data_IF_313342544434
#
_entry.id   IF_313342544434
#
_cell.length_a   1.000
_cell.length_b   1.000
_cell.length_c   1.000
_cell.angle_alpha   90.00
_cell.angle_beta   90.00
_cell.angle_gamma   90.00
#
_symmetry.space_group_name_H-M   'P 1'
#
loop_
_entity.id
_entity.type
_entity.pdbx_description
1 polymer ?
#
# COMPACT_ATOMS: atom_id res chain seq x y z
N UNK A 1 15.43 10.28 -2.93
CA UNK A 1 15.86 9.80 -2.25
C UNK A 1 16.22 8.76 -0.83
N UNK A 2 16.35 9.57 -0.11
CA UNK A 2 16.90 9.48 1.64
C UNK A 2 15.81 9.37 1.74
N UNK A 3 15.05 10.78 1.95
CA UNK A 3 13.56 10.60 2.86
C UNK A 3 12.79 9.38 2.29
N UNK A 4 12.13 9.21 1.27
CA UNK A 4 11.76 7.71 0.80
C UNK A 4 12.34 6.88 1.51
N UNK A 5 13.23 6.70 1.30
CA UNK A 5 14.62 5.55 2.19
C UNK A 5 14.14 5.64 3.41
N UNK A 6 14.37 6.54 4.51
CA UNK A 6 13.98 6.81 5.53
C UNK A 6 12.30 6.41 5.96
N UNK A 7 11.44 6.87 5.61
CA UNK A 7 9.88 6.61 5.49
C UNK A 7 9.46 4.99 5.05
N UNK A 8 10.27 4.80 4.48
CA UNK A 8 9.99 2.66 4.03
C UNK A 8 10.94 2.17 4.86
N UNK A 9 12.18 2.73 5.24
CA UNK A 9 12.81 1.77 6.24
C UNK A 9 11.75 1.98 8.01
N UNK A 10 11.55 3.31 8.32
CA UNK A 10 10.42 3.55 9.36
C UNK A 10 9.61 3.14 9.47
N UNK A 11 8.26 3.21 8.22
CA UNK A 11 7.28 2.32 8.12
C UNK A 11 7.63 0.68 8.60
N UNK A 12 8.56 -0.14 7.92
CA UNK A 12 9.00 -1.34 8.19
C UNK A 12 9.28 -1.75 9.89
N UNK A 13 9.96 -0.79 10.42
CA UNK A 13 10.04 -1.00 11.37
C UNK A 13 8.96 -0.93 12.74
N UNK A 14 8.06 0.20 12.46
CA UNK A 14 6.69 0.39 12.99
C UNK A 14 5.56 -0.27 12.95
N UNK A 15 5.96 -1.52 11.97
CA UNK A 15 4.85 -2.27 11.75
C UNK A 15 5.91 -3.35 12.37
N UNK A 16 6.65 -3.56 13.03
CA UNK A 16 7.31 -4.71 13.92
C UNK A 16 6.72 -5.34 14.79
N UNK A 17 5.99 -6.84 15.18
CA UNK A 17 5.34 -7.25 16.55
C UNK A 17 5.45 -7.35 17.60
N UNK A 18 6.93 -7.19 18.12
CA UNK A 18 7.44 -7.25 19.06
C UNK A 18 8.81 -6.58 19.22
N UNK A 19 9.61 -6.37 20.16
CA UNK A 19 10.92 -5.54 20.58
C UNK A 19 11.74 -6.48 20.14
N UNK A 20 11.96 -8.43 20.41
CA UNK A 20 12.79 -8.75 19.34
C UNK A 20 13.12 -8.73 18.24
N UNK A 21 11.93 -8.89 17.55
CA UNK A 21 11.47 -8.40 16.05
C UNK A 21 12.25 -7.35 15.73
N UNK A 22 12.29 -6.08 16.29
CA UNK A 22 12.37 -5.03 16.31
C UNK A 22 13.99 -4.82 16.43
N UNK A 23 14.45 -5.55 17.36
CA UNK A 23 15.93 -5.46 17.44
C UNK A 23 16.81 -6.23 16.43
N UNK A 24 16.14 -7.37 16.10
CA UNK A 24 16.65 -8.56 15.07
C UNK A 24 16.39 -7.15 13.53
N UNK A 25 15.47 -6.83 13.22
CA UNK A 25 15.29 -6.03 12.13
C UNK A 25 16.44 -4.85 12.15
N UNK A 26 16.95 -4.42 13.43
CA UNK A 26 18.04 -3.10 13.44
C UNK A 26 19.28 -3.88 13.22
N UNK A 27 19.36 -4.85 13.93
CA UNK A 27 20.73 -5.72 14.07
C UNK A 27 21.11 -6.33 12.43
N UNK A 28 20.34 -7.35 12.34
CA UNK A 28 20.71 -8.59 11.58
C UNK A 28 20.27 -8.24 10.32
N UNK A 29 19.24 -7.20 10.07
CA UNK A 29 18.08 -7.12 8.68
C UNK A 29 18.03 -5.91 8.31
N UNK A 30 19.23 -4.99 8.85
CA UNK A 30 18.64 -3.47 8.43
C UNK A 30 19.54 -3.63 6.73
N UNK A 31 18.14 -2.74 6.37
CA UNK A 31 18.31 -2.59 4.64
C UNK A 31 20.11 -2.13 4.51
N UNK A 32 20.41 -2.35 3.35
CA UNK A 32 21.83 -1.79 2.78
C UNK A 32 21.38 -1.02 1.51
N UNK A 33 20.46 -0.02 1.69
CA UNK A 33 20.07 1.15 0.55
C UNK A 33 18.52 0.46 0.53
N UNK A 34 17.89 1.23 -0.67
CA UNK A 34 16.51 1.99 -0.99
C UNK A 34 16.59 0.60 -1.84
N UNK A 35 16.68 -0.23 -2.21
CA UNK A 35 16.65 -1.47 -3.30
C UNK A 35 16.31 -2.89 -2.07
N UNK A 36 17.09 -2.89 -1.21
CA UNK A 36 16.76 -3.71 -0.39
C UNK A 36 15.54 -3.03 1.03
N UNK A 37 15.70 -2.15 1.39
CA UNK A 37 14.24 -1.61 1.76
C UNK A 37 12.75 -1.58 0.89
N UNK A 38 13.25 -1.78 0.27
CA UNK A 38 11.74 -1.72 -1.00
C UNK A 38 11.41 -3.74 -0.84
N UNK A 39 12.68 -4.10 -1.15
CA UNK A 39 12.53 -5.63 -1.57
C UNK A 39 12.04 -6.34 0.12
N UNK A 40 12.56 -6.01 1.02
CA UNK A 40 12.15 -6.48 2.29
C UNK A 40 10.41 -6.24 2.58
N UNK A 41 9.76 -4.86 2.29
CA UNK A 41 8.94 -4.07 2.50
C UNK A 41 7.58 -5.37 1.15
N UNK A 42 7.80 -5.40 -0.02
CA UNK A 42 7.55 -6.53 -1.00
C UNK A 42 7.13 -8.06 -0.14
N UNK A 43 8.33 -8.09 0.45
CA UNK A 43 8.27 -9.37 0.74
C UNK A 43 7.42 -9.70 1.66
N UNK A 44 7.10 -8.67 3.13
CA UNK A 44 6.18 -8.98 3.99
C UNK A 44 4.99 -8.57 3.03
N UNK A 45 4.59 -8.16 2.34
CA UNK A 45 3.27 -7.22 2.23
C UNK A 45 2.65 -8.24 0.79
N UNK A 46 3.23 -8.62 -0.08
CA UNK A 46 3.16 -9.71 -1.15
C UNK A 46 3.34 -11.23 -0.79
N UNK A 47 4.24 -12.00 0.09
CA UNK A 47 4.69 -13.13 0.25
C UNK A 47 4.15 -13.53 1.91
N UNK A 48 4.92 -12.80 2.86
CA UNK A 48 4.36 -13.27 4.28
C UNK A 48 2.75 -12.73 5.07
N UNK A 49 2.25 -11.86 3.95
CA UNK A 49 0.88 -12.05 4.91
C UNK A 49 0.08 -12.70 4.35
N UNK A 50 -1.37 -12.63 5.20
CA UNK A 50 -2.33 -13.93 5.13
C UNK A 50 -2.72 -13.79 3.28
N UNK A 51 -2.71 -15.23 2.37
CA UNK A 51 -3.22 -14.97 1.69
C UNK A 51 -4.11 -14.14 0.57
N UNK A 52 -5.12 -13.87 1.34
CA UNK A 52 -6.10 -12.82 1.13
C UNK A 52 -5.82 -11.49 1.20
N UNK A 53 -4.93 -10.78 1.64
CA UNK A 53 -4.23 -9.84 1.99
C UNK A 53 -3.15 -9.97 0.96
N UNK A 54 -2.52 -10.56 0.30
CA UNK A 54 -1.25 -10.64 -0.22
C UNK A 54 -2.36 -10.55 -1.69
N UNK A 55 -3.52 -11.22 -2.14
CA UNK A 55 -4.20 -11.14 -3.58
C UNK A 55 -4.62 -9.73 -3.54
N UNK A 56 -5.34 -9.08 -2.13
CA UNK A 56 -5.46 -8.00 -2.17
C UNK A 56 -4.45 -6.68 -2.37
N UNK A 57 -3.34 -7.00 -1.73
CA UNK A 57 -2.38 -6.10 -2.07
C UNK A 57 -1.88 -6.09 -3.50
N UNK A 58 -1.89 -7.09 -4.28
CA UNK A 58 -1.55 -7.51 -5.39
C UNK A 58 -2.39 -6.62 -6.29
N UNK A 59 -3.38 -7.01 -5.96
CA UNK A 59 -4.95 -6.36 -7.18
C UNK A 59 -4.26 -4.45 -6.67
N UNK A 60 -4.33 -4.38 -5.60
CA UNK A 60 -4.26 -2.82 -5.71
C UNK A 60 -2.76 -1.85 -5.97
N UNK A 61 -2.00 -2.66 -6.22
CA UNK A 61 -0.68 -2.50 -7.10
C UNK A 61 -0.64 -2.49 -8.07
N UNK A 62 -1.49 -3.62 -8.63
CA UNK A 62 -1.85 -3.13 -9.94
C UNK A 62 -2.64 -2.38 -10.80
N UNK A 63 -3.82 -2.15 -10.05
CA UNK A 63 -4.54 -1.05 -10.41
C UNK A 63 -3.99 0.03 -10.62
N UNK A 64 -2.91 0.77 -9.52
CA UNK A 64 -2.29 1.88 -9.63
C UNK A 64 -1.39 1.76 -10.18
N UNK A 65 -0.46 0.91 -10.39
CA UNK A 65 0.08 1.08 -11.55
C UNK A 65 0.38 1.45 -13.06
N UNK A 66 -1.01 1.04 -13.35
CA UNK A 66 -1.30 0.85 -14.66
C UNK A 66 -2.30 2.15 -14.98
N UNK A 67 -2.92 2.80 -13.85
CA UNK A 67 -3.95 3.99 -14.11
C UNK A 67 -3.35 5.02 -14.76
N UNK A 68 -4.17 5.64 -15.62
CA UNK A 68 -3.67 6.55 -16.08
C UNK A 68 -3.66 8.35 -15.44
N UNK A 69 -4.21 8.18 -14.23
CA UNK A 69 -4.64 9.12 -12.85
C UNK A 69 -3.89 7.99 -11.89
N UNK A 70 -3.99 8.67 -10.56
CA UNK A 70 -4.79 8.63 -8.69
C UNK A 70 -5.79 8.16 -9.15
N UNK A 71 -6.14 6.89 -8.48
CA UNK A 71 -7.54 6.34 -8.39
C UNK A 71 -7.80 7.17 -6.84
N UNK A 72 -8.87 7.30 -7.33
CA UNK A 72 -9.51 7.57 -5.57
C UNK A 72 -10.27 5.90 -4.94
N UNK A 73 -9.92 5.70 -3.19
CA UNK A 73 -9.89 4.15 -2.65
C UNK A 73 -11.79 4.28 -2.91
N UNK A 74 -12.87 4.86 -2.92
CA UNK A 74 -14.27 4.16 -3.26
C UNK A 74 -13.75 3.89 -4.85
N UNK A 75 -12.99 4.15 -5.86
CA UNK A 75 -12.94 3.65 -6.66
C UNK A 75 -12.23 2.19 -6.69
N UNK A 76 -11.48 2.11 -5.73
CA UNK A 76 -10.77 0.84 -5.56
C UNK A 76 -11.36 -0.23 -4.95
N UNK A 77 -12.49 0.34 -4.25
CA UNK A 77 -13.21 -0.46 -3.35
C UNK A 77 -14.52 -0.85 -4.76
N UNK A 78 -14.68 -0.35 -5.10
CA UNK A 78 -15.77 -0.54 -6.74
C UNK A 78 -15.22 -1.74 -7.79
N UNK A 79 -13.53 -1.70 -7.96
CA UNK A 79 -12.85 -2.57 -8.63
C UNK A 79 -12.74 -3.95 -7.73
N UNK A 80 -12.78 -3.97 -6.70
CA UNK A 80 -13.38 -5.51 -6.09
C UNK A 80 -14.45 -5.88 -5.93
N UNK A 81 -15.39 -5.56 -5.84
CA UNK A 81 -16.89 -5.21 -6.18
C UNK A 81 -17.12 -6.14 -7.58
N UNK A 82 -16.12 -6.19 -9.12
CA UNK A 82 -16.78 -5.78 -10.05
C UNK A 82 -15.84 -7.52 -10.37
N UNK A 83 -16.67 -8.32 -11.02
CA UNK A 83 -15.78 -9.63 -11.80
C UNK A 83 -16.24 -9.67 -13.03
N UNK A 84 -15.29 -9.26 -13.82
CA UNK A 84 -16.08 -9.01 -15.42
C UNK A 84 -15.99 -10.79 -16.17
N UNK A 85 -15.11 -11.60 -15.76
CA UNK A 85 -15.97 -12.80 -15.97
C UNK A 85 -16.82 -13.38 -16.02
N UNK A 86 -17.85 -12.80 -14.83
CA UNK A 86 -18.74 -13.48 -14.37
C UNK A 86 -19.91 -12.60 -14.76
N UNK A 87 -19.78 -10.86 -15.20
CA UNK A 87 -20.38 -9.94 -15.81
C UNK A 87 -21.21 -9.49 -14.01
N UNK A 88 -20.78 -9.58 -13.07
CA UNK A 88 -21.77 -9.52 -11.58
C UNK A 88 -20.67 -8.66 -10.80
N UNK A 89 -21.27 -7.27 -9.79
CA UNK A 89 -20.87 -6.70 -9.05
C UNK A 89 -21.46 -6.86 -7.80
N UNK A 90 -21.15 -7.17 -6.95
CA UNK A 90 -21.38 -8.07 -5.49
C UNK A 90 -20.63 -7.24 -4.47
N UNK A 91 -21.20 -5.82 -3.95
CA UNK A 91 -20.80 -5.41 -2.89
C UNK A 91 -20.50 -6.27 -1.62
N UNK A 92 -20.69 -7.32 -1.10
CA UNK A 92 -19.80 -8.03 -0.24
C UNK A 92 -18.77 -7.71 -0.40
N UNK A 93 -18.03 -8.01 -1.46
CA UNK A 93 -16.60 -8.04 -1.54
C UNK A 93 -15.87 -6.42 -0.96
N UNK A 94 -16.47 -5.45 -0.61
CA UNK A 94 -15.69 -4.21 -0.35
C UNK A 94 -15.19 -4.59 0.66
N UNK A 95 -14.27 -4.43 0.54
CA UNK A 95 -13.33 -4.46 1.42
C UNK A 95 -13.07 -3.42 3.29
N UNK A 96 -13.08 -4.20 4.25
CA UNK A 96 -13.36 -3.93 5.38
C UNK A 96 -11.92 -2.87 5.76
N UNK A 97 -11.15 -3.30 5.37
CA UNK A 97 -9.53 -2.76 5.77
C UNK A 97 -9.64 -2.12 4.97
N UNK A 98 -8.47 -0.98 5.88
CA UNK A 98 -7.93 0.28 5.06
C UNK A 98 -6.73 0.25 3.79
N UNK A 99 -6.33 1.08 2.66
CA UNK A 99 -5.37 0.65 2.10
C UNK A 99 -3.96 0.33 2.63
N UNK A 100 -3.79 0.88 3.56
CA UNK A 100 -2.55 1.38 4.48
C UNK A 100 -1.97 0.20 5.29
N UNK A 101 -3.61 -0.37 5.64
CA UNK A 101 -3.48 -2.07 5.98
C UNK A 101 -2.87 -3.18 5.57
N UNK A 102 -3.83 -2.85 4.15
CA UNK A 102 -3.82 -3.82 2.86
C UNK A 102 -1.87 -3.42 2.38
N UNK A 103 -2.19 -2.27 2.06
CA UNK A 103 -0.54 -2.41 1.12
C UNK A 103 0.75 -1.57 1.95
N UNK A 104 0.68 -1.22 3.28
CA UNK A 104 1.55 -1.20 4.20
C UNK A 104 1.95 0.35 3.58
N UNK A 105 3.66 0.31 3.80
CA UNK A 105 4.68 1.59 2.98
C UNK A 105 5.17 1.67 1.46
N UNK A 106 4.04 0.57 0.92
CA UNK A 106 4.14 0.57 -0.26
C UNK A 106 3.34 2.05 -1.08
N UNK A 107 2.42 1.98 -0.29
CA UNK A 107 1.57 3.54 -1.16
C UNK A 107 1.24 4.83 -0.16
N UNK A 108 1.03 5.44 -0.58
CA UNK A 108 0.58 6.83 0.02
C UNK A 108 -0.42 7.18 -0.39
N UNK A 109 -1.37 7.84 0.90
CA UNK A 109 -2.85 8.42 0.63
C UNK A 109 -2.83 9.83 1.16
N UNK A 110 -3.39 10.17 0.06
CA UNK A 110 -3.15 12.08 -0.68
C UNK A 110 -4.97 12.20 -0.52
N UNK A 111 -4.88 13.23 0.54
CA UNK A 111 -6.09 13.93 0.34
C UNK A 111 -6.34 14.57 -1.37
N UNK A 112 -7.83 14.90 -1.08
CA UNK A 112 -7.62 15.30 -2.49
C UNK A 112 -8.42 16.97 -2.18
N UNK A 113 -6.99 17.74 -2.97
CA UNK A 113 -7.29 19.23 -2.43
C UNK A 113 -8.61 19.98 -3.63
N UNK A 114 -8.96 19.05 -4.49
CA UNK A 114 -9.98 19.16 -5.53
C UNK A 114 -10.71 20.87 -4.91
N UNK A 115 -11.69 20.59 -3.68
CA UNK A 115 -12.48 21.59 -3.45
C UNK A 115 -12.93 21.81 -2.05
N UNK A 116 -12.50 22.76 -1.33
CA UNK A 116 -12.53 22.87 0.18
C UNK A 116 -14.25 21.64 1.11
N UNK A 117 -15.02 21.70 -0.04
CA UNK A 117 -16.40 21.04 0.15
C UNK A 117 -16.57 19.36 0.16
N UNK A 118 -15.51 18.91 -0.38
CA UNK A 118 -14.98 17.60 -0.64
C UNK A 118 -14.01 17.11 0.35
N UNK A 119 -14.20 17.06 1.54
CA UNK A 119 -13.67 16.85 3.21
C UNK A 119 -12.92 15.47 3.15
N UNK A 120 -13.84 14.59 2.13
CA UNK A 120 -13.65 12.91 2.47
C UNK A 120 -12.70 12.43 1.17
N UNK A 121 -12.77 12.56 0.65
CA UNK A 121 -11.81 12.14 -0.67
C UNK A 121 -10.37 11.98 -0.71
N UNK A 122 -9.87 10.42 -0.39
CA UNK A 122 -8.16 10.52 -0.66
C UNK A 122 -8.19 9.32 -1.67
N UNK A 123 -6.99 9.65 -2.46
CA UNK A 123 -6.38 8.79 -3.61
C UNK A 123 -5.02 8.53 -3.08
N UNK A 124 -5.07 7.43 -4.24
CA UNK A 124 -3.83 6.03 -3.38
C UNK A 124 -2.88 6.18 -4.63
N UNK A 125 -1.75 6.44 -4.06
CA UNK A 125 -0.06 6.73 -5.21
C UNK A 125 0.66 5.74 -4.33
N UNK A 126 1.33 5.15 -5.55
CA UNK A 126 2.85 4.38 -5.09
C UNK A 126 3.87 5.50 -4.66
N UNK A 127 4.35 4.90 -3.02
CA UNK A 127 5.26 6.22 -2.66
C UNK A 127 6.72 6.21 -3.42
N UNK A 128 6.97 5.40 -4.18
CA UNK A 128 7.94 5.53 -5.39
C UNK A 128 8.01 6.47 -6.14
N UNK A 129 6.78 6.87 -7.04
CA UNK A 129 6.35 7.95 -7.75
C UNK A 129 6.03 9.28 -6.95
N UNK A 130 5.78 9.21 -5.61
CA UNK A 130 5.93 10.42 -5.17
C UNK A 130 7.17 11.42 -4.90
N UNK A 131 8.35 10.78 -4.57
CA UNK A 131 9.46 10.77 -4.17
C UNK A 131 10.52 11.75 -5.28
N UNK A 132 10.19 11.84 -6.32
CA UNK A 132 10.62 12.18 -7.86
C UNK A 132 10.39 13.49 -7.80
N UNK A 133 9.34 14.37 -6.93
CA UNK A 133 8.48 15.57 -6.75
C UNK A 133 10.06 16.81 -6.10
#
# INVERSE_FOLDING_TARGET
GMFLYASVVLGNLQEQGSEADLEDELCEHFPNGLEQAYHRVAVRILERAPPRRCDAAMKILRWISCAARPLHWREIQTLFCISPENAICDGKKRRAEHCKDICGSLVEVQPCNLEPSDVSESTLRLVHTTAKR
#
